data_IF_307617539345
#
_entry.id   IF_307617539345
#
_cell.length_a   1.000
_cell.length_b   1.000
_cell.length_c   1.000
_cell.angle_alpha   90.00
_cell.angle_beta   90.00
_cell.angle_gamma   90.00
#
_symmetry.space_group_name_H-M   'P 1'
#
loop_
_entity.id
_entity.type
_entity.pdbx_description
1 polymer ?
#
# COMPACT_ATOMS: atom_id res chain seq x y z
N UNK A 1 6.84 -17.39 24.48
CA UNK A 1 5.97 -15.83 24.48
C UNK A 1 5.95 -15.25 23.46
N UNK A 2 4.81 -15.15 22.57
CA UNK A 2 4.66 -14.94 20.92
C UNK A 2 3.67 -13.54 21.37
N UNK A 3 3.91 -12.69 21.27
CA UNK A 3 2.93 -11.24 21.63
C UNK A 3 1.74 -11.48 20.31
N UNK A 4 0.75 -12.10 20.19
CA UNK A 4 0.02 -11.70 19.29
C UNK A 4 -0.46 -10.11 19.23
N UNK A 5 0.06 -9.32 17.74
CA UNK A 5 -0.51 -7.98 17.85
C UNK A 5 -1.80 -7.98 17.24
N UNK A 6 -2.83 -7.55 17.95
CA UNK A 6 -4.56 -7.52 17.76
C UNK A 6 -4.11 -6.16 16.68
N UNK A 7 -5.12 -6.94 15.62
CA UNK A 7 -5.36 -5.78 14.64
C UNK A 7 -5.77 -4.68 15.02
N UNK A 8 -5.66 -3.41 14.55
CA UNK A 8 -5.88 -2.36 14.98
C UNK A 8 -6.80 -2.07 13.95
N UNK A 9 -8.44 -1.84 15.27
CA UNK A 9 -9.67 -1.77 14.60
C UNK A 9 -9.41 0.12 14.31
N UNK A 10 -9.58 0.25 13.25
CA UNK A 10 -9.53 1.73 12.83
C UNK A 10 -11.05 1.51 12.51
N UNK A 11 -11.70 2.54 13.76
CA UNK A 11 -13.26 3.25 13.79
C UNK A 11 -12.99 4.14 12.78
N UNK A 12 -14.20 4.14 11.44
CA UNK A 12 -13.90 5.83 10.94
C UNK A 12 -14.46 6.83 12.40
N UNK A 13 -14.11 7.87 12.04
CA UNK A 13 -14.51 9.12 13.05
C UNK A 13 -16.02 8.69 12.65
N UNK A 14 -17.31 8.99 13.68
CA UNK A 14 -18.76 9.28 13.26
C UNK A 14 -18.65 10.44 12.78
N UNK A 15 -18.41 11.09 11.87
CA UNK A 15 -19.05 12.76 11.38
C UNK A 15 -20.20 12.57 12.58
N UNK A 16 -20.44 13.30 13.48
CA UNK A 16 -21.47 13.78 14.05
C UNK A 16 -21.71 15.41 13.70
N UNK A 17 -21.77 15.28 12.32
CA UNK A 17 -22.86 16.57 12.08
C UNK A 17 -23.84 16.32 11.44
N UNK A 18 -24.83 15.65 12.11
CA UNK A 18 -26.46 15.70 12.31
C UNK A 18 -26.62 16.99 12.36
N UNK A 19 -26.89 17.70 11.03
CA UNK A 19 -27.52 18.81 10.86
C UNK A 19 -28.80 19.12 11.74
N UNK A 20 -28.99 19.68 12.96
CA UNK A 20 -29.99 19.70 13.73
C UNK A 20 -31.52 20.41 13.32
N UNK A 21 -32.02 19.60 13.42
CA UNK A 21 -33.61 19.97 13.03
C UNK A 21 -33.97 21.76 12.85
N UNK A 22 -33.21 22.29 13.30
CA UNK A 22 -33.50 23.69 13.24
C UNK A 22 -32.28 24.44 12.13
N UNK A 23 -31.05 23.99 11.80
CA UNK A 23 -30.29 24.45 11.15
C UNK A 23 -31.17 23.76 9.61
N UNK A 24 -31.35 22.78 9.32
CA UNK A 24 -32.15 22.14 8.48
C UNK A 24 -33.34 23.41 8.06
N UNK A 25 -34.13 23.50 8.77
CA UNK A 25 -35.16 24.89 8.79
C UNK A 25 -35.03 25.91 8.27
N UNK A 26 -33.39 26.49 9.23
CA UNK A 26 -33.03 27.85 8.68
C UNK A 26 -31.75 27.75 6.96
N UNK A 27 -31.51 26.40 6.71
CA UNK A 27 -31.45 26.44 5.25
C UNK A 27 -32.51 26.33 4.24
N UNK A 28 -33.61 26.15 4.45
CA UNK A 28 -35.03 25.69 4.45
C UNK A 28 -35.20 27.18 3.96
N UNK A 29 -35.64 28.17 4.91
CA UNK A 29 -35.95 29.13 4.84
C UNK A 29 -34.79 30.13 4.12
N UNK A 30 -33.69 30.02 3.68
CA UNK A 30 -32.59 30.51 3.28
C UNK A 30 -33.11 30.32 1.71
N UNK A 31 -33.43 28.69 1.45
CA UNK A 31 -33.91 28.87 -0.11
C UNK A 31 -34.72 29.29 -0.50
N UNK A 32 -35.92 29.66 0.11
CA UNK A 32 -37.16 30.18 0.42
C UNK A 32 -37.48 31.90 -0.15
N UNK A 33 -36.14 32.08 0.07
CA UNK A 33 -35.94 34.00 0.58
C UNK A 33 -35.60 34.13 -1.25
N UNK A 34 -36.54 33.84 -2.19
CA UNK A 34 -36.59 34.49 -3.43
C UNK A 34 -35.54 35.75 -3.64
N UNK A 35 -34.73 35.92 -4.13
CA UNK A 35 -34.14 37.04 -4.95
C UNK A 35 -34.83 37.79 -4.94
N UNK A 36 -35.37 39.42 -4.77
CA UNK A 36 -36.12 40.36 -4.83
C UNK A 36 -35.39 40.57 -6.23
N UNK A 37 -35.29 40.58 -7.40
CA UNK A 37 -35.33 41.48 -8.74
C UNK A 37 -35.99 42.31 -9.24
N UNK A 38 -36.18 43.49 -8.19
CA UNK A 38 -37.03 44.81 -8.54
C UNK A 38 -35.86 44.88 -10.04
N UNK A 39 -37.47 44.31 -10.81
CA UNK A 39 -37.53 44.54 -12.22
C UNK A 39 -37.76 46.12 -12.68
N UNK A 40 -36.90 47.16 -12.57
CA UNK A 40 -37.19 48.43 -13.19
C UNK A 40 -37.26 48.09 -14.44
N UNK A 41 -38.05 48.58 -15.23
CA UNK A 41 -38.70 48.73 -16.27
C UNK A 41 -37.59 49.34 -17.30
N UNK A 42 -37.58 48.61 -18.63
CA UNK A 42 -37.43 49.34 -19.46
C UNK A 42 -36.38 47.94 -20.94
N UNK A 43 -37.08 47.34 -21.75
CA UNK A 43 -36.77 46.75 -23.32
C UNK A 43 -35.70 45.64 -23.21
N UNK A 44 -35.05 45.34 -21.95
CA UNK A 44 -34.16 44.33 -22.05
C UNK A 44 -34.32 42.46 -21.69
N UNK A 45 -35.96 42.21 -21.39
CA UNK A 45 -35.70 40.84 -20.74
C UNK A 45 -35.41 39.57 -21.62
N UNK A 46 -35.63 39.65 -23.25
CA UNK A 46 -35.59 38.46 -23.97
C UNK A 46 -34.16 38.76 -23.85
N UNK A 47 -33.06 39.58 -23.99
CA UNK A 47 -31.69 39.16 -23.99
C UNK A 47 -31.12 38.70 -23.00
N UNK A 48 -31.71 38.52 -21.37
CA UNK A 48 -31.63 38.77 -20.41
C UNK A 48 -31.62 36.94 -20.47
N UNK A 49 -33.02 36.38 -21.05
CA UNK A 49 -33.26 35.04 -20.78
C UNK A 49 -32.26 33.90 -21.50
N UNK A 50 -32.18 34.61 -22.47
CA UNK A 50 -31.42 33.90 -23.65
C UNK A 50 -30.10 33.83 -23.12
N UNK A 51 -29.62 34.32 -22.61
CA UNK A 51 -28.35 34.52 -21.81
C UNK A 51 -28.03 33.17 -20.35
N UNK A 52 -29.12 33.18 -20.14
CA UNK A 52 -29.17 32.23 -19.11
C UNK A 52 -29.40 31.11 -19.27
N UNK A 53 -29.87 30.75 -20.37
CA UNK A 53 -30.30 29.10 -21.15
C UNK A 53 -28.93 29.10 -21.98
N UNK A 54 -27.95 30.11 -22.26
CA UNK A 54 -26.85 29.58 -23.11
C UNK A 54 -25.44 29.61 -21.88
N UNK A 55 -25.60 30.11 -20.87
CA UNK A 55 -25.54 30.17 -19.66
C UNK A 55 -25.48 28.44 -18.99
N UNK A 56 -26.30 28.19 -19.12
CA UNK A 56 -27.15 26.76 -18.49
C UNK A 56 -26.47 25.87 -19.55
N UNK A 57 -26.69 25.88 -20.73
CA UNK A 57 -25.90 24.87 -22.19
C UNK A 57 -24.52 24.80 -21.51
N UNK A 58 -24.19 26.07 -21.56
CA UNK A 58 -22.30 25.87 -21.59
C UNK A 58 -21.89 25.24 -20.16
N UNK A 59 -22.91 25.33 -18.61
CA UNK A 59 -22.40 24.61 -17.59
C UNK A 59 -22.79 22.99 -17.47
N UNK A 60 -23.62 22.91 -18.73
CA UNK A 60 -23.78 21.51 -18.97
C UNK A 60 -22.88 20.29 -19.49
N UNK A 61 -22.36 21.32 -20.75
CA UNK A 61 -21.18 20.91 -21.25
C UNK A 61 -19.90 20.85 -20.61
N UNK A 62 -19.47 22.07 -19.95
CA UNK A 62 -18.47 21.99 -18.87
C UNK A 62 -18.21 21.12 -17.95
N UNK A 63 -19.21 21.30 -17.30
CA UNK A 63 -19.94 19.91 -16.32
C UNK A 63 -19.42 18.40 -16.93
N UNK A 64 -20.08 18.02 -18.18
CA UNK A 64 -19.78 17.11 -18.78
C UNK A 64 -18.66 16.56 -19.03
N UNK A 65 -17.80 17.27 -19.37
CA UNK A 65 -16.37 17.16 -19.84
C UNK A 65 -15.65 17.00 -18.54
N UNK A 66 -15.91 18.28 -17.43
CA UNK A 66 -15.23 17.99 -16.07
C UNK A 66 -15.60 16.47 -15.48
N UNK A 67 -16.89 16.01 -15.41
CA UNK A 67 -17.19 14.80 -14.77
C UNK A 67 -16.12 13.87 -15.57
N UNK A 68 -16.22 13.70 -17.33
CA UNK A 68 -15.35 12.83 -18.10
C UNK A 68 -14.21 12.49 -17.59
N UNK A 69 -13.37 13.99 -17.67
CA UNK A 69 -12.06 14.24 -16.85
C UNK A 69 -11.90 13.35 -15.78
N UNK A 70 -12.36 14.01 -14.61
CA UNK A 70 -12.58 12.96 -13.15
C UNK A 70 -12.22 11.86 -13.28
N UNK A 71 -13.65 11.12 -14.22
CA UNK A 71 -13.57 9.69 -14.12
C UNK A 71 -12.36 9.07 -15.06
N UNK A 72 -12.14 9.74 -15.84
CA UNK A 72 -10.81 9.06 -16.69
C UNK A 72 -9.00 9.38 -15.89
N UNK A 73 -9.29 10.85 -14.85
CA UNK A 73 -8.05 10.90 -14.02
C UNK A 73 -8.30 8.96 -13.19
N UNK A 74 -9.05 9.03 -12.38
CA UNK A 74 -9.77 8.05 -11.58
C UNK A 74 -9.50 6.91 -12.29
N UNK A 75 -9.67 6.38 -13.37
CA UNK A 75 -9.33 5.10 -14.01
C UNK A 75 -7.67 4.99 -13.82
N UNK A 76 -7.34 6.28 -14.47
CA UNK A 76 -5.71 5.84 -14.50
C UNK A 76 -5.16 5.74 -13.20
N UNK A 77 -5.29 6.27 -12.24
CA UNK A 77 -4.64 6.18 -10.86
C UNK A 77 -4.73 4.74 -10.59
N UNK A 78 -6.11 4.03 -10.83
CA UNK A 78 -6.76 3.11 -10.35
C UNK A 78 -5.15 1.58 -11.14
N UNK A 79 -5.56 2.25 -12.95
CA UNK A 79 -4.63 1.15 -13.65
C UNK A 79 -2.80 1.27 -13.09
N UNK A 80 -2.59 2.88 -12.66
CA UNK A 80 -1.11 2.80 -12.02
C UNK A 80 -1.20 2.32 -10.69
N UNK A 81 -1.59 2.18 -9.99
CA UNK A 81 -1.70 1.47 -8.91
C UNK A 81 -1.79 -0.30 -8.61
N UNK A 82 -2.99 -0.47 -9.98
CA UNK A 82 -2.66 -2.24 -10.44
C UNK A 82 -1.34 -2.55 -10.86
N UNK A 83 -1.16 -1.61 -11.80
CA UNK A 83 0.27 -1.94 -12.11
C UNK A 83 1.91 -2.07 -11.56
N UNK A 84 1.41 -0.58 -10.41
CA UNK A 84 2.59 -1.32 -9.15
C UNK A 84 2.60 -2.20 -8.56
N UNK A 85 1.42 -2.81 -7.69
CA UNK A 85 0.70 -3.36 -7.14
C UNK A 85 1.57 -4.85 -7.89
N UNK A 86 1.14 -5.07 -8.92
CA UNK A 86 1.56 -6.55 -9.82
C UNK A 86 3.55 -6.50 -10.11
N UNK A 87 3.92 -5.12 -10.26
CA UNK A 87 5.36 -5.27 -10.16
C UNK A 87 6.13 -5.36 -8.84
N UNK A 88 5.67 -4.73 -7.86
CA UNK A 88 5.32 -5.27 -6.27
C UNK A 88 5.34 -6.75 -5.98
N UNK A 89 4.54 -7.39 -6.66
CA UNK A 89 4.12 -9.06 -6.32
C UNK A 89 5.14 -10.00 -7.44
N UNK A 90 5.51 -9.49 -8.46
CA UNK A 90 6.93 -9.76 -9.35
C UNK A 90 7.58 -9.86 -8.34
N UNK A 91 8.54 -9.14 -8.03
CA UNK A 91 9.92 -8.70 -7.14
C UNK A 91 9.49 -9.47 -6.03
N UNK A 92 8.20 -9.74 -5.34
CA UNK A 92 8.05 -10.60 -4.10
C UNK A 92 8.67 -11.85 -4.57
N UNK A 93 7.74 -12.18 -5.51
CA UNK A 93 8.04 -13.59 -5.66
C UNK A 93 9.65 -14.30 -6.26
N UNK A 94 10.30 -13.27 -6.57
CA UNK A 94 11.89 -13.21 -7.35
C UNK A 94 13.01 -13.01 -6.21
N UNK A 95 12.40 -12.19 -5.22
CA UNK A 95 13.03 -12.35 -4.16
C UNK A 95 12.88 -13.43 -2.75
N UNK A 96 11.80 -13.86 -3.09
CA UNK A 96 11.16 -15.34 -2.41
C UNK A 96 12.12 -16.25 -2.81
N UNK A 97 12.22 -16.48 -4.17
CA UNK A 97 12.70 -17.55 -4.79
C UNK A 97 13.92 -17.56 -4.66
N UNK A 98 14.80 -16.19 -4.70
CA UNK A 98 16.70 -16.49 -4.68
C UNK A 98 16.67 -16.61 -3.08
N UNK A 99 15.94 -15.87 -1.90
CA UNK A 99 15.85 -16.00 -0.71
C UNK A 99 15.91 -17.91 -0.29
N UNK A 100 15.25 -18.78 -1.41
CA UNK A 100 15.04 -19.90 -0.72
C UNK A 100 15.98 -20.68 -1.03
N UNK A 101 16.72 -20.51 -2.73
CA UNK A 101 18.28 -20.88 -3.31
C UNK A 101 19.21 -20.63 -1.62
N UNK A 102 19.49 -19.61 -1.94
CA UNK A 102 20.70 -19.36 -0.99
C UNK A 102 20.51 -20.24 0.82
N UNK A 103 19.46 -20.23 1.29
CA UNK A 103 19.16 -20.83 2.13
C UNK A 103 19.51 -22.19 2.46
N UNK A 104 19.08 -22.70 0.72
CA UNK A 104 18.89 -24.14 0.25
C UNK A 104 21.05 -24.57 0.17
N UNK A 105 21.99 -22.87 -0.29
CA UNK A 105 23.04 -23.24 -0.27
C UNK A 105 23.87 -23.25 0.97
N UNK A 106 23.40 -22.30 1.82
CA UNK A 106 23.51 -22.29 2.86
C UNK A 106 23.72 -23.76 3.90
N UNK A 107 22.53 -24.04 3.65
CA UNK A 107 22.30 -25.46 4.30
C UNK A 107 23.54 -26.96 3.91
N UNK A 108 23.86 -26.83 2.81
CA UNK A 108 24.61 -27.46 2.12
C UNK A 108 25.75 -27.45 2.36
N UNK A 109 26.33 -25.96 2.21
CA UNK A 109 27.85 -25.54 2.94
C UNK A 109 28.33 -25.56 4.52
N UNK A 110 27.19 -25.49 5.59
CA UNK A 110 27.08 -25.77 6.64
C UNK A 110 27.19 -27.49 6.97
N UNK A 111 26.33 -27.98 6.06
CA UNK A 111 26.60 -29.29 6.26
C UNK A 111 28.02 -30.18 5.95
N UNK A 112 28.55 -29.60 4.76
CA UNK A 112 30.10 -30.01 4.53
C UNK A 112 31.00 -29.21 5.37
N UNK A 113 30.66 -28.35 6.19
CA UNK A 113 31.27 -27.37 7.15
C UNK A 113 31.41 -28.42 8.68
N UNK A 114 30.11 -29.36 8.21
CA UNK A 114 30.07 -30.00 9.97
C UNK A 114 31.04 -31.35 9.13
N UNK A 115 30.63 -31.39 8.24
CA UNK A 115 31.33 -33.11 7.72
C UNK A 115 32.86 -32.78 7.89
N UNK A 116 33.87 -31.84 7.63
CA UNK A 116 35.20 -31.38 7.53
C UNK A 116 35.67 -31.27 9.09
N UNK A 117 34.93 -30.38 9.44
CA UNK A 117 34.89 -30.88 10.86
C UNK A 117 35.18 -31.70 12.01
N UNK A 118 34.28 -33.26 11.58
CA UNK A 118 34.04 -34.08 12.41
C UNK A 118 35.36 -35.25 11.49
N UNK A 119 35.88 -34.97 10.32
CA UNK A 119 36.46 -35.68 10.29
C UNK A 119 37.83 -35.16 10.61
N UNK A 120 38.11 -33.83 10.37
CA UNK A 120 39.58 -33.74 11.07
C UNK A 120 39.94 -33.78 12.63
N UNK A 121 38.55 -33.58 13.69
CA UNK A 121 38.70 -34.12 14.86
C UNK A 121 38.84 -35.57 15.21
N UNK A 122 38.38 -36.52 14.19
CA UNK A 122 38.49 -37.88 14.13
C UNK A 122 40.41 -38.13 13.36
N UNK A 123 40.71 -37.43 12.59
CA UNK A 123 41.82 -37.71 12.59
C UNK A 123 42.98 -36.80 13.17
N UNK A 124 42.70 -36.25 14.43
CA UNK A 124 43.58 -35.53 15.42
C UNK A 124 43.74 -36.46 16.38
N UNK A 125 42.34 -36.81 16.82
CA UNK A 125 42.05 -38.17 17.89
C UNK A 125 43.19 -39.20 17.50
N UNK A 126 43.12 -39.82 16.11
CA UNK A 126 43.80 -41.17 15.93
C UNK A 126 45.35 -40.34 16.11
N UNK A 127 46.05 -39.35 15.08
CA UNK A 127 47.10 -39.23 15.48
C UNK A 127 47.90 -38.60 16.75
N UNK A 128 46.97 -38.29 17.88
CA UNK A 128 47.00 -38.56 18.84
C UNK A 128 46.98 -39.63 19.91
N UNK A 129 46.51 -40.74 19.42
CA UNK A 129 46.50 -42.20 19.79
C UNK A 129 47.99 -43.01 19.45
N UNK A 130 48.26 -42.35 17.91
CA UNK A 130 49.54 -43.19 17.53
C UNK A 130 50.46 -42.66 18.03
N UNK A 131 50.70 -41.04 18.50
CA UNK A 131 51.44 -40.62 19.10
C UNK A 131 51.95 -40.90 20.94
N UNK A 132 50.91 -41.62 21.31
CA UNK A 132 50.73 -42.11 22.73
C UNK A 132 51.39 -43.55 22.16
N UNK A 133 51.09 -44.17 21.42
CA UNK A 133 51.39 -45.75 21.20
C UNK A 133 53.03 -45.40 21.15
N UNK A 134 53.45 -44.42 19.86
CA UNK A 134 54.73 -44.64 20.14
C UNK A 134 55.91 -44.06 21.13
N UNK A 135 55.19 -43.06 22.19
CA UNK A 135 55.72 -42.66 23.65
C UNK A 135 55.57 -43.96 24.33
N UNK A 136 55.06 -45.11 24.38
CA UNK A 136 55.15 -46.13 25.06
C UNK A 136 56.23 -46.99 24.65
N UNK A 137 56.06 -46.61 23.18
CA UNK A 137 57.53 -48.06 22.67
C UNK A 137 58.96 -47.37 22.70
N UNK A 138 59.38 -46.09 23.14
CA UNK A 138 60.36 -45.13 23.06
C UNK A 138 60.75 -45.33 24.50
N UNK A 139 60.80 -46.42 25.23
CA UNK A 139 61.89 -45.84 26.60
C UNK A 139 62.45 -45.11 26.74
N UNK A 140 62.22 -43.60 27.56
CA UNK A 140 63.38 -42.64 28.18
C UNK A 140 64.84 -43.44 28.58
N UNK A 141 65.91 -42.63 27.72
CA UNK A 141 66.98 -43.22 28.14
C UNK A 141 67.50 -41.63 28.79
#
# INVERSE_FOLDING_TARGET
>A
MISAQNPVHCQPPVLDHTFTPSEIQELFSFLQSEPSFHSTSSSDTNRSVYSTEERKRRRMISNRESARRSRWRKKRHLEDLTNEVNRLKLQNRDLKNRLCLLTHDCHVVQRDSNRLLSESIYLRQKLAGLHQILAEITPLQ
#
